data_IF_117315968298
#
_entry.id   IF_117315968298
#
_cell.length_a   1.000
_cell.length_b   1.000
_cell.length_c   1.000
_cell.angle_alpha   90.00
_cell.angle_beta   90.00
_cell.angle_gamma   90.00
#
_symmetry.space_group_name_H-M   'P 1'
#
loop_
_entity.id
_entity.type
_entity.pdbx_description
1 polymer ?
#
# COMPACT_ATOMS: atom_id res chain seq x y z
N UNK A 1 30.59 18.56 26.75
CA UNK A 1 31.29 18.19 25.80
C UNK A 1 29.91 17.30 24.95
N UNK A 2 29.66 17.53 24.14
CA UNK A 2 28.83 16.60 23.57
C UNK A 2 29.66 15.79 22.39
N UNK A 3 29.01 14.40 22.42
CA UNK A 3 29.70 13.23 21.62
C UNK A 3 28.98 13.02 20.47
N UNK A 4 29.61 13.35 19.54
CA UNK A 4 29.10 12.99 18.02
C UNK A 4 28.87 11.25 17.65
N UNK A 5 27.56 10.75 17.57
CA UNK A 5 27.70 9.67 17.40
C UNK A 5 28.13 9.18 16.24
N UNK A 6 28.93 7.67 16.26
CA UNK A 6 29.48 7.24 14.97
C UNK A 6 28.86 6.33 14.45
N UNK A 7 28.63 6.33 13.32
CA UNK A 7 27.52 5.74 11.92
C UNK A 7 28.85 4.92 12.01
N UNK A 8 28.14 3.35 11.66
CA UNK A 8 29.17 2.38 11.24
C UNK A 8 29.81 2.35 9.76
N UNK A 9 31.41 2.09 9.88
CA UNK A 9 31.98 2.25 8.39
C UNK A 9 31.19 1.51 7.88
N UNK A 10 31.62 1.70 6.10
CA UNK A 10 30.87 1.63 4.51
C UNK A 10 31.50 -0.37 5.01
N UNK A 11 32.64 -0.96 5.45
CA UNK A 11 33.23 -1.79 5.47
C UNK A 11 32.33 -2.96 6.23
N UNK A 12 31.55 -2.34 7.63
CA UNK A 12 30.48 -3.38 8.21
C UNK A 12 29.57 -3.82 7.73
N UNK A 13 28.89 -2.42 6.31
CA UNK A 13 27.50 -2.70 5.43
C UNK A 13 27.72 -3.76 4.46
N UNK A 14 29.13 -3.98 4.35
CA UNK A 14 29.36 -5.06 2.92
C UNK A 14 30.50 -6.17 3.18
N UNK A 15 30.18 -6.89 4.32
CA UNK A 15 30.89 -8.10 5.19
C UNK A 15 30.21 -9.14 3.48
N UNK A 16 31.36 -9.45 3.14
CA UNK A 16 30.93 -11.19 2.71
C UNK A 16 30.97 -12.29 3.29
N UNK A 17 29.43 -13.24 2.85
CA UNK A 17 29.06 -14.12 3.77
C UNK A 17 29.51 -15.54 3.38
N UNK A 18 30.74 -15.52 3.19
CA UNK A 18 31.52 -16.57 1.97
C UNK A 18 31.96 -17.53 3.69
N UNK A 19 32.04 -16.99 5.09
CA UNK A 19 32.74 -17.56 5.83
C UNK A 19 31.54 -18.18 6.90
N UNK A 20 30.98 -19.43 7.06
CA UNK A 20 30.04 -19.52 7.99
C UNK A 20 30.37 -19.63 9.47
N UNK A 21 29.61 -18.53 10.16
CA UNK A 21 29.66 -18.73 11.28
C UNK A 21 28.40 -19.47 12.40
N UNK A 22 28.99 -20.63 13.19
CA UNK A 22 28.03 -21.15 14.02
C UNK A 22 27.45 -20.78 14.93
N UNK A 23 26.20 -20.82 15.20
CA UNK A 23 25.28 -20.35 15.77
C UNK A 23 25.37 -20.95 17.06
N UNK A 24 26.26 -19.76 18.24
CA UNK A 24 26.34 -19.93 19.96
C UNK A 24 25.16 -19.50 20.05
N UNK A 25 24.21 -20.09 20.66
CA UNK A 25 23.12 -20.43 21.80
C UNK A 25 23.35 -19.58 22.73
N UNK A 26 22.63 -18.30 22.64
CA UNK A 26 22.78 -17.09 23.57
C UNK A 26 21.56 -16.67 24.45
N UNK A 27 21.19 -16.91 25.00
CA UNK A 27 19.71 -16.91 25.74
C UNK A 27 19.08 -15.10 25.66
N UNK A 28 17.61 -15.44 25.17
CA UNK A 28 16.99 -14.33 24.86
C UNK A 28 16.86 -13.07 26.49
N UNK A 29 17.35 -12.18 26.78
CA UNK A 29 16.73 -10.71 27.20
C UNK A 29 15.13 -10.48 26.56
N UNK A 30 14.56 -10.74 27.61
CA UNK A 30 12.93 -10.40 27.24
C UNK A 30 12.76 -8.65 26.77
N UNK A 31 12.10 -8.32 25.29
CA UNK A 31 11.81 -7.32 25.17
C UNK A 31 10.67 -6.28 25.75
N UNK A 32 11.00 -5.05 26.09
CA UNK A 32 9.80 -4.59 26.52
C UNK A 32 9.15 -3.84 25.53
N UNK A 33 7.72 -3.66 26.00
CA UNK A 33 6.47 -3.21 24.97
C UNK A 33 6.56 -1.57 24.35
N UNK A 34 6.80 -1.34 23.35
CA UNK A 34 6.81 -0.08 22.99
C UNK A 34 5.49 0.48 23.27
N UNK A 35 5.00 1.21 24.02
CA UNK A 35 4.00 1.73 24.00
C UNK A 35 4.86 3.56 23.76
N UNK A 36 3.91 3.96 23.03
CA UNK A 36 3.79 5.59 22.21
C UNK A 36 4.96 5.62 21.41
N UNK A 37 4.98 6.10 20.11
CA UNK A 37 5.37 6.64 19.22
C UNK A 37 4.85 8.24 18.99
N UNK A 38 6.01 9.29 18.53
CA UNK A 38 5.81 10.51 19.42
C UNK A 38 4.76 11.00 17.55
N UNK A 39 4.77 10.06 16.25
CA UNK A 39 4.62 10.46 15.47
C UNK A 39 2.99 11.08 14.83
N UNK A 40 2.24 10.47 15.91
CA UNK A 40 1.06 10.88 16.00
C UNK A 40 0.43 12.55 16.37
N UNK A 41 1.55 13.39 16.75
CA UNK A 41 1.36 15.04 16.41
C UNK A 41 0.94 15.44 15.47
N UNK A 42 0.25 15.49 14.35
CA UNK A 42 0.36 16.24 13.53
C UNK A 42 -1.39 16.40 13.53
N UNK A 43 -1.19 18.46 14.32
CA UNK A 43 -2.77 18.37 13.92
C UNK A 43 -2.42 19.93 15.29
N UNK A 44 -1.60 21.23 14.76
CA UNK A 44 -1.76 22.50 14.80
C UNK A 44 -0.78 23.53 14.55
N UNK A 45 -0.46 23.50 13.37
CA UNK A 45 -0.75 25.50 13.32
C UNK A 45 -0.69 25.57 11.36
N UNK A 46 -1.76 26.29 11.44
CA UNK A 46 -2.00 27.37 9.83
C UNK A 46 -1.62 28.58 10.56
N UNK A 47 -0.96 29.61 10.19
CA UNK A 47 -0.01 30.39 10.02
C UNK A 47 1.24 30.61 8.99
N UNK A 48 0.88 30.94 7.86
CA UNK A 48 0.69 32.20 7.32
C UNK A 48 2.06 33.00 6.74
N UNK A 49 2.56 32.89 5.75
CA UNK A 49 3.28 34.00 5.20
C UNK A 49 4.14 33.78 4.11
N UNK A 50 3.92 34.48 2.94
CA UNK A 50 4.43 34.16 1.58
C UNK A 50 6.03 34.69 1.72
N UNK A 51 7.02 34.58 0.93
CA UNK A 51 7.73 34.17 -0.04
C UNK A 51 8.42 33.97 -0.91
N UNK A 52 8.25 34.39 -2.20
CA UNK A 52 8.82 33.77 -3.44
C UNK A 52 10.49 33.17 -2.94
N UNK A 53 11.24 32.17 -3.73
CA UNK A 53 12.24 32.21 -4.06
C UNK A 53 12.61 30.64 -4.80
N UNK A 54 12.71 31.43 -6.39
CA UNK A 54 13.67 29.66 -7.11
C UNK A 54 13.48 28.68 -7.11
N UNK A 55 12.92 28.84 -8.22
CA UNK A 55 12.71 27.94 -9.32
C UNK A 55 13.95 27.51 -9.51
N UNK A 56 14.72 26.11 -9.17
CA UNK A 56 16.05 25.79 -9.62
C UNK A 56 16.01 25.31 -11.71
N UNK A 57 16.19 26.37 -12.13
CA UNK A 57 15.88 26.23 -13.43
C UNK A 57 17.50 24.91 -13.56
N UNK A 58 17.10 23.69 -14.27
CA UNK A 58 17.87 22.79 -14.88
C UNK A 58 18.79 23.25 -16.06
N UNK A 59 19.74 24.27 -16.09
CA UNK A 59 20.69 24.61 -16.96
C UNK A 59 21.04 23.11 -17.68
N UNK A 60 20.72 22.92 -18.80
CA UNK A 60 20.75 21.32 -19.78
C UNK A 60 22.63 21.86 -20.01
N UNK A 61 23.52 20.97 -20.06
CA UNK A 61 24.71 21.18 -20.32
C UNK A 61 24.48 20.78 -21.71
N UNK A 62 24.78 21.34 -22.84
CA UNK A 62 24.80 20.86 -24.55
C UNK A 62 26.00 19.73 -24.53
N UNK A 63 26.11 18.73 -23.86
CA UNK A 63 27.40 17.87 -24.30
C UNK A 63 27.39 17.77 -25.67
N UNK A 64 28.60 18.81 -25.92
CA UNK A 64 29.11 18.47 -27.44
C UNK A 64 29.98 17.46 -27.45
N UNK A 65 29.92 16.12 -28.29
CA UNK A 65 30.41 15.30 -28.83
C UNK A 65 31.07 15.30 -30.25
N UNK A 66 32.19 15.50 -30.93
CA UNK A 66 32.02 15.55 -32.47
C UNK A 66 31.37 14.42 -33.14
N UNK A 67 31.12 15.54 -34.51
CA UNK A 67 30.74 14.89 -35.12
C UNK A 67 30.84 13.62 -36.26
N UNK A 68 30.61 12.26 -35.80
CA UNK A 68 30.91 11.22 -36.38
C UNK A 68 29.52 10.42 -36.48
N UNK A 69 28.61 10.67 -37.27
CA UNK A 69 27.59 9.73 -37.87
C UNK A 69 26.46 9.27 -37.02
N UNK A 70 25.64 10.34 -36.72
CA UNK A 70 24.19 10.48 -35.87
C UNK A 70 23.43 10.44 -37.40
N UNK A 71 22.90 9.11 -37.74
CA UNK A 71 21.76 8.68 -38.80
C UNK A 71 20.63 8.82 -37.93
N UNK A 72 20.16 9.61 -36.72
CA UNK A 72 18.81 9.77 -35.97
C UNK A 72 18.81 11.60 -35.56
N UNK A 73 19.39 12.25 -36.09
CA UNK A 73 19.25 13.30 -36.33
C UNK A 73 17.60 13.88 -37.38
N UNK A 74 17.95 13.15 -38.14
CA UNK A 74 16.77 13.19 -39.39
C UNK A 74 15.48 13.29 -38.37
N UNK A 75 15.10 12.15 -37.40
CA UNK A 75 14.08 11.89 -36.40
C UNK A 75 14.10 13.36 -35.65
N UNK A 76 14.80 13.81 -34.79
CA UNK A 76 14.73 15.27 -34.43
C UNK A 76 14.20 16.43 -34.85
N UNK A 77 14.69 16.82 -36.30
CA UNK A 77 14.53 17.84 -36.77
C UNK A 77 12.98 17.16 -37.42
N UNK A 78 11.82 17.87 -36.95
CA UNK A 78 10.67 17.56 -37.35
C UNK A 78 10.51 19.27 -38.41
N UNK A 79 9.33 19.21 -39.45
CA UNK A 79 9.54 19.61 -40.14
C UNK A 79 9.12 20.94 -40.05
N UNK A 80 9.73 22.20 -40.83
CA UNK A 80 9.74 23.69 -40.07
C UNK A 80 8.14 24.07 -39.67
N UNK A 81 7.62 24.72 -38.53
CA UNK A 81 6.97 25.16 -38.35
C UNK A 81 5.12 25.72 -38.90
N UNK A 82 4.49 25.02 -38.90
CA UNK A 82 3.55 25.59 -39.18
C UNK A 82 2.59 26.32 -37.57
N UNK A 83 2.21 26.91 -38.19
CA UNK A 83 1.05 28.06 -37.08
C UNK A 83 0.50 27.33 -35.99
N UNK A 84 -0.05 27.83 -34.83
CA UNK A 84 -0.36 27.43 -33.79
C UNK A 84 -1.92 26.99 -33.97
N UNK A 85 -1.73 25.28 -33.65
CA UNK A 85 -3.18 24.73 -33.54
C UNK A 85 -3.84 25.25 -32.43
N UNK A 86 -5.21 25.21 -32.53
CA UNK A 86 -5.97 25.33 -31.26
C UNK A 86 -6.23 24.51 -30.30
N UNK A 87 -5.70 25.20 -29.34
CA UNK A 87 -5.03 23.70 -27.94
C UNK A 87 -6.95 23.92 -27.42
N UNK A 88 -6.92 22.31 -28.24
CA UNK A 88 -8.48 21.57 -27.26
C UNK A 88 -8.12 21.64 -26.03
N UNK A 89 -9.23 22.09 -25.34
CA UNK A 89 -8.69 22.68 -23.79
C UNK A 89 -9.62 21.30 -23.01
N UNK A 90 -9.02 20.56 -22.32
CA UNK A 90 -9.53 19.10 -21.95
C UNK A 90 -10.65 20.05 -20.84
N UNK A 91 -11.83 20.07 -21.57
CA UNK A 91 -12.86 20.15 -20.72
C UNK A 91 -12.95 18.68 -19.71
N UNK A 92 -12.32 19.28 -18.57
CA UNK A 92 -12.55 17.83 -16.96
C UNK A 92 -13.64 17.98 -16.76
N UNK A 93 -14.66 17.33 -17.27
CA UNK A 93 -15.65 17.07 -16.88
C UNK A 93 -15.90 17.04 -14.99
N UNK A 94 -16.19 18.06 -14.00
CA UNK A 94 -16.02 17.77 -12.89
C UNK A 94 -18.04 17.66 -12.76
N UNK A 95 -17.73 16.18 -13.51
CA UNK A 95 -19.03 15.56 -12.58
C UNK A 95 -19.02 15.27 -11.24
N UNK A 96 -19.57 15.98 -10.72
CA UNK A 96 -19.93 15.36 -9.56
C UNK A 96 -20.01 14.10 -8.95
N UNK A 97 -19.31 13.31 -9.00
CA UNK A 97 -19.65 12.32 -8.83
C UNK A 97 -20.32 11.95 -7.50
N UNK A 98 -21.81 10.85 -7.86
CA UNK A 98 -22.35 10.75 -6.63
C UNK A 98 -21.55 9.63 -6.12
N UNK A 99 -21.10 9.92 -5.25
CA UNK A 99 -20.05 8.93 -3.92
C UNK A 99 -21.10 8.24 -3.33
N UNK A 100 -21.68 6.96 -4.15
CA UNK A 100 -22.43 6.14 -3.77
C UNK A 100 -21.62 5.79 -2.23
N UNK A 101 -22.33 5.94 -1.55
CA UNK A 101 -21.42 6.23 -0.12
C UNK A 101 -21.89 4.81 0.14
N UNK A 102 -20.97 3.97 0.18
CA UNK A 102 -20.51 2.56 0.16
C UNK A 102 -21.35 2.67 1.78
N UNK A 103 -22.41 1.96 2.36
CA UNK A 103 -22.77 1.37 3.20
C UNK A 103 -21.65 0.68 3.90
N UNK A 104 -20.72 1.60 4.80
CA UNK A 104 -19.71 0.39 5.74
C UNK A 104 -20.17 0.98 7.00
N UNK A 105 -21.03 -0.49 7.69
CA UNK A 105 -20.98 -0.78 8.52
C UNK A 105 -20.25 -0.41 9.80
N UNK A 106 -20.43 0.18 10.64
CA UNK A 106 -19.47 0.19 11.92
C UNK A 106 -19.82 -0.73 13.05
N UNK A 107 -18.54 -0.88 13.22
CA UNK A 107 -18.29 -1.94 14.09
C UNK A 107 -17.83 -1.72 15.34
N UNK A 108 -17.89 -1.63 16.17
CA UNK A 108 -17.22 -1.15 17.61
C UNK A 108 -16.38 -2.35 18.52
N UNK A 109 -16.61 -3.51 17.93
CA UNK A 109 -15.68 -4.50 19.05
C UNK A 109 -15.10 -5.28 17.09
N UNK A 110 -13.96 -5.56 18.03
CA UNK A 110 -12.43 -6.54 16.79
C UNK A 110 -12.55 -7.55 17.86
N UNK A 111 -12.35 -8.94 16.62
CA UNK A 111 -12.01 -9.91 16.91
C UNK A 111 -10.33 -10.28 15.62
N UNK A 112 -9.63 -11.19 16.27
CA UNK A 112 -8.91 -11.08 15.46
C UNK A 112 -8.21 -12.92 15.07
N UNK A 113 -8.21 -13.09 13.83
CA UNK A 113 -8.36 -14.93 13.42
C UNK A 113 -7.18 -14.65 12.59
N UNK A 114 -6.02 -15.95 13.31
CA UNK A 114 -5.01 -16.39 12.25
C UNK A 114 -5.62 -17.40 11.63
N UNK A 115 -5.15 -17.65 10.51
CA UNK A 115 -5.60 -18.38 9.38
C UNK A 115 -4.52 -18.75 8.67
N UNK A 116 -4.01 -19.70 7.83
CA UNK A 116 -3.06 -20.52 7.13
C UNK A 116 -3.17 -19.51 5.57
N UNK A 117 -2.12 -19.75 5.18
CA UNK A 117 -1.86 -19.04 3.39
C UNK A 117 -2.57 -19.67 2.63
N UNK A 118 -3.38 -20.76 2.48
CA UNK A 118 -4.30 -21.24 2.12
C UNK A 118 -5.51 -20.68 1.93
N UNK A 119 -5.94 -20.80 3.08
CA UNK A 119 -7.61 -20.20 3.84
C UNK A 119 -6.81 -18.25 3.40
N UNK A 120 -5.82 -17.71 3.53
CA UNK A 120 -6.22 -16.16 2.92
C UNK A 120 -6.13 -16.41 1.01
N UNK A 121 -5.25 -17.62 0.43
CA UNK A 121 -5.42 -17.53 -1.05
C UNK A 121 -6.89 -17.55 -1.15
N UNK A 122 -7.95 -18.67 -0.61
CA UNK A 122 -9.08 -19.02 -0.61
C UNK A 122 -10.15 -18.08 -0.45
N UNK A 123 -10.27 -17.15 0.23
CA UNK A 123 -10.35 -15.70 0.85
C UNK A 123 -10.30 -14.81 -0.36
N UNK A 124 -9.00 -14.54 -1.00
CA UNK A 124 -8.68 -13.70 -2.06
C UNK A 124 -9.64 -13.80 -3.28
N UNK A 125 -9.36 -15.22 -3.58
CA UNK A 125 -9.88 -16.05 -5.01
C UNK A 125 -11.69 -15.73 -4.66
N UNK A 126 -12.21 -15.86 -3.66
CA UNK A 126 -13.74 -15.59 -3.34
C UNK A 126 -13.88 -14.34 -3.52
N UNK A 127 -13.39 -13.49 -3.44
CA UNK A 127 -13.06 -11.64 -3.58
C UNK A 127 -13.07 -11.34 -5.07
N UNK A 128 -12.00 -11.75 -5.29
CA UNK A 128 -12.77 -11.91 -6.86
C UNK A 128 -13.53 -12.56 -7.76
N UNK A 129 -13.82 -13.40 -7.27
CA UNK A 129 -15.19 -14.38 -7.91
C UNK A 129 -16.61 -13.21 -7.60
N UNK A 130 -16.65 -13.08 -6.50
CA UNK A 130 -17.76 -12.26 -5.95
C UNK A 130 -17.65 -10.68 -7.22
N UNK A 131 -16.45 -10.11 -7.32
CA UNK A 131 -16.73 -8.87 -8.01
C UNK A 131 -17.10 -9.35 -9.48
N UNK A 132 -16.21 -10.80 -9.95
CA UNK A 132 -16.17 -10.79 -11.45
C UNK A 132 -17.60 -11.08 -12.01
N UNK A 133 -18.16 -12.29 -10.97
CA UNK A 133 -19.47 -12.50 -11.49
C UNK A 133 -20.96 -12.11 -10.83
N UNK A 134 -20.74 -11.26 -9.51
CA UNK A 134 -21.59 -10.72 -9.16
C UNK A 134 -21.58 -9.14 -9.01
N UNK A 135 -20.89 -8.62 -9.49
CA UNK A 135 -20.33 -7.09 -9.37
C UNK A 135 -20.50 -6.48 -7.86
N UNK A 136 -19.84 -7.50 -7.19
CA UNK A 136 -19.99 -7.07 -5.31
C UNK A 136 -18.79 -7.09 -5.10
N UNK A 137 -18.61 -6.00 -4.64
CA UNK A 137 -17.60 -5.29 -4.34
C UNK A 137 -17.39 -5.50 -2.73
N UNK A 138 -16.46 -6.57 -2.20
CA UNK A 138 -16.63 -7.00 -0.97
C UNK A 138 -15.45 -6.67 -0.42
N UNK A 139 -14.77 -6.87 1.23
CA UNK A 139 -13.00 -6.40 1.81
C UNK A 139 -13.85 -7.93 2.35
N UNK A 140 -12.82 -8.40 3.19
CA UNK A 140 -11.86 -9.59 3.72
C UNK A 140 -13.38 -9.34 4.69
N UNK A 141 -13.30 -8.27 5.99
CA UNK A 141 -13.95 -8.54 6.83
C UNK A 141 -15.73 -8.72 6.58
N UNK A 142 -15.76 -7.74 5.64
CA UNK A 142 -17.56 -8.06 5.19
C UNK A 142 -17.77 -9.34 5.27
N UNK A 143 -16.56 -10.38 3.87
CA UNK A 143 -17.15 -11.79 3.68
C UNK A 143 -17.14 -12.41 5.27
N UNK A 144 -16.07 -11.91 5.91
CA UNK A 144 -16.02 -13.13 7.19
C UNK A 144 -17.25 -13.08 7.96
N UNK A 145 -17.53 -11.40 7.86
CA UNK A 145 -19.27 -11.39 8.88
C UNK A 145 -20.05 -11.90 8.15
N UNK A 146 -20.12 -11.68 6.97
CA UNK A 146 -21.73 -12.38 6.58
C UNK A 146 -21.78 -13.75 6.25
N UNK A 147 -20.67 -14.72 6.34
CA UNK A 147 -19.69 -16.40 6.78
C UNK A 147 -20.79 -16.46 8.34
N UNK A 148 -20.08 -15.59 9.48
CA UNK A 148 -20.62 -15.74 10.80
C UNK A 148 -22.21 -15.29 10.80
N UNK A 149 -22.80 -14.50 10.66
CA UNK A 149 -23.93 -14.12 10.30
C UNK A 149 -25.07 -15.48 9.83
N UNK A 150 -24.59 -16.03 9.17
CA UNK A 150 -25.26 -17.03 8.16
C UNK A 150 -24.91 -18.44 9.04
N UNK A 151 -23.82 -18.54 9.57
CA UNK A 151 -23.45 -19.42 10.74
C UNK A 151 -24.16 -19.64 11.83
N UNK A 152 -24.49 -18.35 12.22
CA UNK A 152 -25.36 -17.97 13.93
C UNK A 152 -26.97 -17.72 13.37
N UNK A 153 -27.16 -17.48 12.21
CA UNK A 153 -28.91 -17.82 11.63
C UNK A 153 -29.08 -19.45 11.99
N UNK A 154 -28.04 -20.41 11.19
CA UNK A 154 -28.47 -21.50 11.01
C UNK A 154 -28.33 -21.82 12.78
N UNK A 155 -27.75 -21.90 13.53
CA UNK A 155 -27.35 -22.37 14.68
C UNK A 155 -28.50 -22.27 15.69
N UNK A 156 -29.61 -20.82 14.98
CA UNK A 156 -30.42 -20.49 15.97
C UNK A 156 -31.97 -20.97 15.13
N UNK A 157 -31.68 -21.72 14.14
CA UNK A 157 -32.74 -22.30 13.45
C UNK A 157 -33.03 -23.65 13.81
N UNK A 158 -31.88 -24.29 14.00
CA UNK A 158 -31.47 -26.05 13.75
C UNK A 158 -30.77 -26.24 15.17
N UNK A 159 -30.84 -25.53 15.90
CA UNK A 159 -30.14 -25.70 17.59
C UNK A 159 -28.76 -26.93 17.06
N UNK A 160 -29.17 -27.91 17.91
CA UNK A 160 -28.35 -29.33 17.65
C UNK A 160 -28.14 -29.98 16.21
N UNK A 161 -29.05 -29.76 15.50
CA UNK A 161 -28.47 -29.90 14.13
C UNK A 161 -28.15 -28.81 12.99
N UNK A 162 -27.43 -27.76 13.52
CA UNK A 162 -26.58 -27.04 13.05
C UNK A 162 -25.03 -27.34 12.61
N UNK A 163 -24.57 -26.62 11.41
CA UNK A 163 -23.99 -26.96 9.98
C UNK A 163 -22.82 -27.04 11.66
N UNK A 164 -22.79 -25.54 12.16
CA UNK A 164 -21.47 -25.46 13.13
C UNK A 164 -21.68 -26.78 14.21
N UNK A 165 -22.26 -26.98 14.76
CA UNK A 165 -22.44 -27.86 15.71
C UNK A 165 -21.81 -29.30 15.12
N UNK A 166 -22.14 -29.90 13.81
CA UNK A 166 -21.66 -30.77 13.46
C UNK A 166 -19.86 -31.16 13.23
N UNK A 167 -19.66 -29.80 12.45
CA UNK A 167 -18.02 -29.23 12.18
C UNK A 167 -17.12 -29.08 13.94
N UNK A 168 -18.01 -29.11 14.43
CA UNK A 168 -16.95 -28.95 16.08
C UNK A 168 -17.03 -29.90 16.60
N UNK A 169 -17.65 -30.91 16.34
CA UNK A 169 -17.79 -32.63 17.18
C UNK A 169 -17.02 -33.17 16.40
N UNK A 170 -16.56 -32.72 15.05
CA UNK A 170 -15.59 -33.75 13.98
C UNK A 170 -14.31 -33.57 14.16
N UNK A 171 -13.88 -32.51 14.97
CA UNK A 171 -12.75 -32.16 15.00
C UNK A 171 -12.35 -32.69 16.40
#
# INVERSE_FOLDING_TARGET
MTRRPVLPGASELFRRTDTASVPEVTELPSLPTPASSPALRSAARRVGESAAEAAASLTLVPGGAPPADDDLASFRAGPAEPAPAPVLQPRVATRGRPARRTDRTKHDEKITVYISADELLALESARLTLRAHHGLAADRGRIVREAVSVLLADLAERGEDAILVRRLKEK
#
